data_IF_828489635246
#
_entry.id   IF_828489635246
#
_cell.length_a   1.000
_cell.length_b   1.000
_cell.length_c   1.000
_cell.angle_alpha   90.00
_cell.angle_beta   90.00
_cell.angle_gamma   90.00
#
_symmetry.space_group_name_H-M   'P 1'
#
loop_
_entity.id
_entity.type
_entity.pdbx_description
1 polymer ?
#
# COMPACT_ATOMS: atom_id res chain seq x y z
N UNK A 1 -19.06 40.46 -23.48
CA UNK A 1 -18.80 39.84 -22.33
C UNK A 1 -19.61 38.72 -22.04
N UNK A 2 -18.68 37.59 -21.72
CA UNK A 2 -18.91 36.21 -21.12
C UNK A 2 -18.63 36.36 -19.84
N UNK A 3 -19.67 35.89 -18.85
CA UNK A 3 -19.32 35.59 -17.58
C UNK A 3 -18.24 34.11 -17.46
N UNK A 4 -17.52 34.13 -16.72
CA UNK A 4 -16.63 33.44 -16.86
C UNK A 4 -17.09 32.42 -15.38
N UNK A 5 -18.24 31.18 -14.94
CA UNK A 5 -18.26 30.37 -14.07
C UNK A 5 -17.53 29.85 -13.51
N UNK A 6 -17.41 30.48 -11.95
CA UNK A 6 -16.18 29.93 -11.09
C UNK A 6 -16.88 28.54 -11.13
N UNK A 7 -15.48 27.33 -10.97
CA UNK A 7 -15.05 26.62 -11.07
C UNK A 7 -15.31 26.34 -9.21
N UNK A 8 -16.02 26.21 -8.43
CA UNK A 8 -15.77 25.82 -7.31
C UNK A 8 -14.93 24.30 -6.82
N UNK A 9 -14.38 24.47 -5.57
CA UNK A 9 -13.36 23.54 -5.26
C UNK A 9 -14.56 22.12 -5.57
N UNK A 10 -13.53 20.75 -6.37
CA UNK A 10 -14.19 20.08 -6.47
C UNK A 10 -14.58 19.14 -5.27
N UNK A 11 -15.58 18.33 -4.69
CA UNK A 11 -15.21 17.62 -3.44
C UNK A 11 -14.64 16.57 -3.68
N UNK A 12 -13.59 16.24 -2.96
CA UNK A 12 -12.79 15.03 -3.25
C UNK A 12 -11.17 14.95 -3.20
N UNK A 13 -10.89 14.54 -2.39
CA UNK A 13 -9.71 14.55 -1.74
C UNK A 13 -9.34 15.35 -0.63
N UNK A 14 -9.54 14.75 0.61
CA UNK A 14 -8.62 15.58 1.64
C UNK A 14 -7.10 14.70 1.85
N UNK A 15 -6.23 16.04 1.62
CA UNK A 15 -4.99 15.56 1.90
C UNK A 15 -4.84 14.38 2.96
N UNK A 16 -4.43 13.29 3.29
CA UNK A 16 -3.61 12.78 4.67
C UNK A 16 -2.27 13.91 4.70
N UNK A 17 -2.75 14.24 6.26
CA UNK A 17 -1.50 14.76 6.62
C UNK A 17 0.26 14.01 6.70
N UNK A 18 1.25 15.52 6.27
CA UNK A 18 2.36 14.46 6.46
C UNK A 18 2.82 13.74 7.63
N UNK A 19 3.12 12.59 7.58
CA UNK A 19 4.06 11.67 8.64
C UNK A 19 4.51 12.60 9.44
N UNK A 20 4.76 12.96 11.07
CA UNK A 20 6.22 13.33 11.51
C UNK A 20 7.38 12.32 11.83
N UNK A 21 7.01 11.29 11.06
CA UNK A 21 8.72 10.26 11.39
C UNK A 21 8.57 9.12 10.12
N UNK A 22 9.61 8.92 9.73
CA UNK A 22 9.67 7.54 8.63
C UNK A 22 9.28 6.26 9.34
N UNK A 23 8.31 5.66 8.32
CA UNK A 23 7.45 4.77 8.43
C UNK A 23 6.21 4.72 9.57
N UNK A 24 6.00 5.96 10.03
CA UNK A 24 4.53 6.18 10.66
C UNK A 24 3.40 6.07 9.43
N UNK A 25 3.69 6.34 8.87
CA UNK A 25 2.91 6.22 7.77
C UNK A 25 3.48 5.65 6.50
N UNK A 26 2.48 4.58 6.15
CA UNK A 26 2.78 3.93 4.60
C UNK A 26 2.06 3.35 4.15
N UNK A 27 2.16 3.23 2.73
CA UNK A 27 1.36 2.78 1.50
C UNK A 27 1.44 1.25 1.11
N UNK A 28 0.50 0.51 0.98
CA UNK A 28 0.61 -0.63 -0.33
C UNK A 28 -0.05 -0.45 -1.21
N UNK A 29 0.42 -1.53 -2.11
CA UNK A 29 -0.28 -1.62 -3.58
C UNK A 29 0.53 -3.01 -4.36
N UNK A 30 -0.30 -3.41 -4.97
CA UNK A 30 0.11 -4.62 -5.90
C UNK A 30 0.06 -4.20 -7.31
N UNK A 31 1.45 -5.17 -8.13
CA UNK A 31 1.77 -4.71 -9.33
C UNK A 31 1.45 -6.40 -9.80
N UNK A 32 1.03 -6.45 -10.99
CA UNK A 32 0.83 -8.22 -11.14
C UNK A 32 1.11 -7.16 -13.05
N UNK A 33 1.12 -9.02 -13.53
CA UNK A 33 1.37 -8.91 -15.27
C UNK A 33 2.83 -8.86 -15.39
N UNK A 34 3.98 -9.16 -14.38
CA UNK A 34 5.20 -9.42 -14.78
C UNK A 34 5.47 -10.62 -15.27
N UNK A 35 6.34 -11.22 -16.14
CA UNK A 35 6.48 -12.44 -16.33
C UNK A 35 6.83 -12.66 -14.71
N UNK A 36 6.73 -14.03 -15.19
CA UNK A 36 6.92 -15.20 -14.07
C UNK A 36 8.87 -15.68 -13.92
N UNK A 37 8.81 -15.51 -12.85
CA UNK A 37 10.23 -15.92 -12.07
C UNK A 37 10.71 -17.00 -12.21
N UNK A 38 11.94 -17.68 -11.31
CA UNK A 38 12.06 -18.96 -11.07
C UNK A 38 10.87 -19.39 -10.21
N UNK A 39 10.44 -18.96 -9.47
CA UNK A 39 9.62 -19.41 -8.01
C UNK A 39 7.88 -19.49 -8.84
N UNK A 40 8.10 -18.87 -10.18
CA UNK A 40 6.51 -18.30 -10.68
C UNK A 40 5.73 -17.51 -10.14
N UNK A 41 6.40 -16.18 -9.22
CA UNK A 41 5.82 -15.43 -9.17
C UNK A 41 6.10 -14.10 -10.32
N UNK A 42 4.71 -13.62 -10.53
CA UNK A 42 4.00 -12.47 -11.87
C UNK A 42 3.25 -11.38 -10.97
N UNK A 43 3.96 -11.27 -9.90
CA UNK A 43 3.64 -9.63 -9.68
C UNK A 43 4.62 -9.24 -8.17
N UNK A 44 4.39 -7.97 -7.53
CA UNK A 44 4.80 -7.42 -6.59
C UNK A 44 4.39 -6.99 -5.40
N UNK A 45 3.87 -7.11 -4.29
CA UNK A 45 3.52 -6.30 -3.47
C UNK A 45 4.54 -4.83 -2.85
N UNK A 46 3.77 -3.80 -2.98
CA UNK A 46 4.94 -2.92 -2.87
C UNK A 46 4.76 -2.12 -1.26
N UNK A 47 5.58 -1.94 -0.38
CA UNK A 47 5.17 -1.14 0.72
C UNK A 47 6.15 0.19 0.65
N UNK A 48 5.64 1.33 1.18
CA UNK A 48 6.19 2.73 0.71
C UNK A 48 5.93 3.58 1.91
N UNK A 49 7.10 3.97 2.09
CA UNK A 49 7.16 5.04 3.44
C UNK A 49 7.09 6.31 2.51
N UNK A 50 5.52 6.71 3.39
CA UNK A 50 5.15 7.75 2.72
C UNK A 50 5.90 9.65 3.09
N UNK A 51 6.97 9.36 3.83
CA UNK A 51 7.48 10.44 4.17
C UNK A 51 8.92 10.22 3.25
N UNK A 52 9.35 9.36 3.35
CA UNK A 52 10.88 9.03 2.86
C UNK A 52 10.73 8.58 1.70
N UNK A 53 9.85 8.22 0.94
CA UNK A 53 9.65 6.70 -0.30
C UNK A 53 10.75 6.25 -0.44
N UNK A 54 10.88 5.73 1.20
CA UNK A 54 11.90 4.53 0.87
C UNK A 54 10.75 3.83 0.30
N UNK A 55 11.29 1.96 -0.05
CA UNK A 55 10.30 0.99 -0.64
C UNK A 55 10.69 -0.28 -0.45
N UNK A 56 9.58 -1.10 0.72
CA UNK A 56 10.32 -2.34 0.05
C UNK A 56 9.58 -3.43 -0.76
N UNK A 57 10.26 -4.51 -1.52
CA UNK A 57 9.61 -5.05 -2.45
C UNK A 57 9.20 -6.41 -2.24
N UNK A 58 8.10 -7.13 -2.53
CA UNK A 58 8.07 -8.94 -2.15
C UNK A 58 7.82 -9.03 -3.05
N UNK A 59 8.55 -10.07 -4.02
CA UNK A 59 7.82 -11.03 -5.29
C UNK A 59 6.39 -11.73 -4.85
N UNK A 60 5.58 -11.83 -5.43
CA UNK A 60 4.65 -12.66 -5.32
C UNK A 60 3.74 -12.99 -6.22
N UNK A 61 2.92 -14.50 -6.14
CA UNK A 61 2.42 -14.96 -7.01
C UNK A 61 0.98 -14.38 -7.19
N UNK A 62 0.37 -14.42 -8.56
CA UNK A 62 -1.03 -13.39 -8.55
C UNK A 62 -2.29 -14.11 -7.78
N UNK A 63 -2.05 -15.54 -6.73
CA UNK A 63 -3.30 -15.81 -6.20
C UNK A 63 -3.12 -15.97 -4.73
N UNK A 64 -1.45 -14.31 -4.86
CA UNK A 64 -1.42 -14.48 -3.10
C UNK A 64 -2.87 -14.10 -2.57
N UNK A 65 -2.88 -14.03 -1.10
CA UNK A 65 -4.37 -14.14 -0.50
C UNK A 65 -3.85 -13.29 0.27
N UNK A 66 -4.70 -12.45 1.11
CA UNK A 66 -4.57 -11.46 2.49
C UNK A 66 -4.11 -11.55 3.39
N UNK A 67 -3.99 -13.08 3.72
CA UNK A 67 -3.01 -13.65 5.23
C UNK A 67 -1.45 -13.74 4.72
N UNK A 68 -1.46 -14.11 3.84
CA UNK A 68 -0.14 -14.07 3.07
C UNK A 68 0.52 -12.71 2.70
N UNK A 69 -0.13 -11.76 2.08
CA UNK A 69 0.10 -10.16 1.76
C UNK A 69 0.64 -9.96 3.47
N UNK A 70 0.05 -10.33 4.43
CA UNK A 70 0.25 -9.78 5.81
C UNK A 70 1.29 -10.33 6.19
N UNK A 71 1.89 -11.45 6.27
CA UNK A 71 3.27 -12.47 6.49
C UNK A 71 4.15 -11.35 5.63
N UNK A 72 4.03 -11.02 4.80
CA UNK A 72 5.01 -10.43 3.63
C UNK A 72 4.90 -8.80 4.40
N UNK A 73 4.27 -8.19 4.95
CA UNK A 73 4.27 -7.26 6.06
C UNK A 73 5.63 -7.34 6.58
N UNK A 74 4.74 -8.43 7.92
CA UNK A 74 5.45 -8.84 8.90
C UNK A 74 6.93 -8.81 8.60
N UNK A 75 7.34 -9.79 7.28
CA UNK A 75 8.71 -9.84 6.97
C UNK A 75 9.45 -8.84 6.69
N UNK A 76 8.77 -8.06 5.70
CA UNK A 76 9.58 -7.31 4.78
C UNK A 76 9.30 -5.73 5.83
N UNK A 77 8.57 -5.14 6.63
CA UNK A 77 8.42 -3.43 6.90
C UNK A 77 8.07 -4.19 8.52
N UNK A 78 7.57 -5.08 8.88
CA UNK A 78 7.54 -4.64 10.86
C UNK A 78 8.64 -4.80 11.62
N UNK A 79 9.21 -6.15 10.73
CA UNK A 79 10.74 -6.70 11.32
C UNK A 79 11.76 -5.32 11.62
N UNK A 80 11.56 -4.71 10.51
CA UNK A 80 12.44 -3.56 10.32
C UNK A 80 11.96 -1.80 11.12
N UNK A 81 10.82 -1.75 10.67
CA UNK A 81 10.42 -0.58 10.93
C UNK A 81 9.31 -0.41 12.30
N UNK A 82 8.62 -1.61 12.63
CA UNK A 82 7.52 -1.94 13.67
C UNK A 82 5.96 -1.33 13.11
N UNK A 83 5.50 -1.27 13.58
CA UNK A 83 4.12 -1.25 13.57
C UNK A 83 3.63 0.17 12.62
N UNK A 84 3.37 0.57 11.38
CA UNK A 84 3.12 2.58 11.18
C UNK A 84 1.80 2.24 11.77
N UNK A 85 1.37 3.52 11.79
CA UNK A 85 0.84 4.29 12.55
C UNK A 85 -0.60 4.42 11.52
N UNK A 86 -0.11 4.97 10.50
CA UNK A 86 -1.23 4.50 9.33
C UNK A 86 -0.88 3.66 8.01
N UNK A 87 -1.67 2.96 7.87
CA UNK A 87 -1.69 1.99 6.50
C UNK A 87 -2.70 2.38 5.73
N UNK A 88 -2.42 3.16 4.23
CA UNK A 88 -3.14 3.54 3.04
C UNK A 88 -2.80 2.33 1.81
N UNK A 89 -3.99 1.36 1.91
CA UNK A 89 -3.90 0.70 0.22
C UNK A 89 -5.02 1.51 -0.68
N UNK A 90 -5.04 0.61 -1.63
CA UNK A 90 -6.08 0.79 -2.46
C UNK A 90 -7.32 -0.43 -2.19
N UNK A 91 -8.23 -0.17 -2.82
CA UNK A 91 -9.30 -1.37 -2.90
C UNK A 91 -9.42 -2.61 -2.74
N UNK A 92 -8.03 -3.21 -3.03
CA UNK A 92 -7.94 -4.30 -3.74
C UNK A 92 -8.43 -5.50 -2.26
N UNK A 93 -8.83 -6.79 -3.06
CA UNK A 93 -9.77 -7.45 -2.32
C UNK A 93 -8.71 -7.89 -1.69
N UNK A 94 -7.44 -8.65 -1.72
CA UNK A 94 -6.76 -8.74 -0.64
C UNK A 94 -6.19 -8.19 0.78
N UNK A 95 -6.52 -6.37 0.93
CA UNK A 95 -6.06 -5.99 1.89
C UNK A 95 -7.78 -5.91 2.63
N UNK A 96 -8.27 -6.81 2.72
CA UNK A 96 -9.25 -6.56 3.61
C UNK A 96 -9.37 -7.75 4.75
N UNK A 97 -10.58 -8.12 5.60
CA UNK A 97 -10.85 -8.75 6.68
C UNK A 97 -9.31 -9.87 6.92
N UNK A 98 -9.29 -10.87 6.09
CA UNK A 98 -8.09 -11.46 6.12
C UNK A 98 -6.91 -11.40 6.18
N UNK A 99 -6.62 -10.01 5.39
CA UNK A 99 -5.01 -9.65 6.11
C UNK A 99 -5.11 -9.22 6.97
N UNK A 100 -6.32 -7.63 7.89
CA UNK A 100 -6.09 -7.54 9.46
C UNK A 100 -6.49 -8.15 10.27
N UNK A 101 -7.03 -9.53 10.09
CA UNK A 101 -6.99 -10.19 11.21
C UNK A 101 -5.99 -11.37 11.18
N UNK A 102 -5.13 -11.39 10.42
CA UNK A 102 -3.53 -11.81 10.77
C UNK A 102 -2.09 -11.14 11.20
N UNK A 103 -3.02 -9.51 11.21
CA UNK A 103 -1.80 -8.65 12.01
C UNK A 103 -2.18 -8.39 13.56
N UNK A 104 -4.00 -8.56 13.34
CA UNK A 104 -4.02 -8.24 14.66
C UNK A 104 -5.06 -9.43 15.10
#
# INVERSE_FOLDING_TARGET
MSEGEAFGPRLGSTAEPVPADCWKSMSLDFGFGLPADDKGNTGILVFVCRLSKMVHLAPVRDKVTGKQAAQLFLDSVFRYHGLPETIVSDRDPRFTGAFWDTLF
#
